data_IF_229567707933
#
_entry.id   IF_229567707933
#
_cell.length_a   1.000
_cell.length_b   1.000
_cell.length_c   1.000
_cell.angle_alpha   90.00
_cell.angle_beta   90.00
_cell.angle_gamma   90.00
#
_symmetry.space_group_name_H-M   'P 1'
#
loop_
_entity.id
_entity.type
_entity.pdbx_description
1 polymer ?
#
# COMPACT_ATOMS: atom_id res chain seq x y z
N UNK A 1 -21.94 3.18 52.54
CA UNK A 1 -21.79 3.89 51.40
C UNK A 1 -20.11 4.43 51.60
N UNK A 2 -19.89 3.78 50.42
CA UNK A 2 -18.64 4.76 50.32
C UNK A 2 -18.82 5.94 49.67
N UNK A 3 -18.15 7.01 50.28
CA UNK A 3 -17.83 8.44 50.39
C UNK A 3 -17.79 8.55 48.90
N UNK A 4 -17.65 8.18 47.70
CA UNK A 4 -17.36 9.08 46.61
C UNK A 4 -16.41 9.87 46.13
N UNK A 5 -16.71 11.36 47.00
CA UNK A 5 -16.52 12.79 46.86
C UNK A 5 -14.91 12.25 47.80
N UNK A 6 -14.66 12.17 49.17
CA UNK A 6 -13.58 11.78 50.09
C UNK A 6 -12.29 11.38 49.26
N UNK A 7 -12.82 10.07 48.62
CA UNK A 7 -11.39 9.31 47.81
C UNK A 7 -11.20 10.08 46.22
N UNK A 8 -12.24 10.72 46.09
CA UNK A 8 -11.54 11.45 44.70
C UNK A 8 -10.39 13.13 44.98
N UNK A 9 -10.97 13.49 46.14
CA UNK A 9 -10.04 14.22 47.05
C UNK A 9 -8.87 13.39 47.32
N UNK A 10 -8.99 12.66 47.92
CA UNK A 10 -7.65 12.00 48.83
C UNK A 10 -6.57 11.63 47.18
N UNK A 11 -7.16 11.13 46.64
CA UNK A 11 -6.38 10.37 45.24
C UNK A 11 -5.69 11.94 44.25
N UNK A 12 -6.69 12.99 44.74
CA UNK A 12 -6.07 14.51 43.88
C UNK A 12 -4.85 14.83 44.38
N UNK A 13 -4.76 14.64 46.15
CA UNK A 13 -3.81 15.17 46.97
C UNK A 13 -2.26 13.90 46.16
N UNK A 14 -2.28 12.81 46.61
CA UNK A 14 -1.66 11.68 46.13
C UNK A 14 -0.64 12.22 44.89
N UNK A 15 -1.48 12.23 43.47
CA UNK A 15 -1.36 12.70 42.48
C UNK A 15 -0.21 13.84 42.38
N UNK A 16 -0.36 14.67 43.28
CA UNK A 16 0.53 16.16 43.19
C UNK A 16 1.67 16.14 44.20
N UNK A 17 1.25 15.07 45.28
CA UNK A 17 2.02 15.72 46.06
C UNK A 17 4.12 14.70 45.43
N UNK A 18 5.04 15.87 46.48
CA UNK A 18 6.33 15.82 45.73
C UNK A 18 6.86 14.26 46.51
N UNK A 19 7.33 13.43 45.56
CA UNK A 19 8.07 12.54 46.11
C UNK A 19 9.90 12.57 45.63
N UNK A 20 10.66 12.28 46.64
CA UNK A 20 12.01 11.99 46.16
C UNK A 20 12.78 11.16 46.31
N UNK A 21 13.13 10.00 44.61
CA UNK A 21 13.71 9.64 44.22
C UNK A 21 15.41 9.44 44.38
N UNK A 22 15.70 9.21 45.61
CA UNK A 22 17.53 8.94 45.64
C UNK A 22 18.13 7.39 45.98
N UNK A 23 19.01 7.69 44.96
CA UNK A 23 20.23 6.58 45.09
C UNK A 23 21.85 6.67 45.76
N UNK A 24 21.68 6.28 46.64
CA UNK A 24 22.66 7.04 47.73
C UNK A 24 24.04 5.08 47.17
N UNK A 25 24.66 5.49 47.54
CA UNK A 25 25.71 5.00 47.63
C UNK A 25 26.07 3.82 48.82
N UNK A 26 26.03 2.66 48.99
CA UNK A 26 25.72 1.83 49.79
C UNK A 26 27.12 1.77 51.07
N UNK A 27 28.60 1.87 50.61
CA UNK A 27 29.44 2.15 51.39
C UNK A 27 30.19 3.88 51.49
N UNK A 28 29.32 4.20 51.13
CA UNK A 28 30.16 5.99 51.20
C UNK A 28 28.91 6.83 51.78
N UNK A 29 27.53 5.96 51.56
CA UNK A 29 26.86 6.78 51.99
C UNK A 29 26.04 8.55 51.27
N UNK A 30 27.45 8.45 50.26
CA UNK A 30 27.05 9.91 49.20
C UNK A 30 25.88 9.58 48.08
N UNK A 31 24.63 10.81 48.43
CA UNK A 31 23.74 11.07 47.18
C UNK A 31 24.63 10.92 45.96
N UNK A 32 24.06 10.04 45.31
CA UNK A 32 25.46 10.10 43.42
C UNK A 32 23.99 10.33 42.58
N UNK A 33 22.27 10.49 43.09
CA UNK A 33 21.56 10.86 42.09
C UNK A 33 20.38 11.17 43.36
N UNK A 34 20.09 11.76 42.72
CA UNK A 34 18.47 13.09 43.37
C UNK A 34 17.35 13.05 42.38
N UNK A 35 16.01 12.31 42.21
CA UNK A 35 15.21 13.25 41.47
C UNK A 35 14.03 13.16 42.28
N UNK A 36 13.14 14.75 41.87
CA UNK A 36 12.01 14.78 42.30
C UNK A 36 10.75 14.54 41.70
N UNK A 37 10.40 13.61 42.03
CA UNK A 37 8.99 13.15 40.93
C UNK A 37 7.51 12.75 41.76
N UNK A 38 6.53 13.51 41.11
CA UNK A 38 5.04 13.23 41.34
C UNK A 38 4.33 12.29 40.63
N UNK A 39 3.49 11.25 41.32
CA UNK A 39 3.02 10.73 40.29
C UNK A 39 2.20 10.85 39.02
N UNK A 40 1.87 11.85 39.01
CA UNK A 40 1.30 12.71 38.05
C UNK A 40 2.45 12.80 37.15
N UNK A 41 3.61 13.65 37.41
CA UNK A 41 4.80 13.34 36.07
C UNK A 41 5.40 12.11 35.66
N UNK A 42 4.79 10.87 36.57
CA UNK A 42 5.53 9.74 35.99
C UNK A 42 4.56 9.27 35.27
N UNK A 43 3.31 9.71 35.42
CA UNK A 43 2.47 9.08 34.85
C UNK A 43 2.39 9.55 32.94
N UNK A 44 2.59 10.65 33.20
CA UNK A 44 2.82 11.51 32.00
C UNK A 44 3.93 10.94 30.73
N UNK A 45 4.81 11.19 31.77
CA UNK A 45 6.16 9.99 31.20
C UNK A 45 5.82 8.96 30.22
N UNK A 46 5.21 7.60 31.32
CA UNK A 46 5.09 6.73 30.42
C UNK A 46 3.96 6.29 29.44
N UNK A 47 2.86 7.93 29.96
CA UNK A 47 2.04 7.59 28.58
C UNK A 47 2.70 8.16 27.63
N UNK A 48 3.61 9.19 27.41
CA UNK A 48 4.30 9.53 26.20
C UNK A 48 5.10 8.57 26.11
N UNK A 49 5.79 8.01 26.70
CA UNK A 49 7.01 7.08 26.06
C UNK A 49 6.14 5.84 25.42
N UNK A 50 4.92 5.43 26.16
CA UNK A 50 4.09 4.38 25.67
C UNK A 50 3.52 4.45 23.90
N UNK A 51 3.20 6.35 23.99
CA UNK A 51 2.73 6.36 22.83
C UNK A 51 3.74 6.49 21.83
N UNK A 52 4.83 7.50 22.15
CA UNK A 52 6.00 7.22 20.91
C UNK A 52 6.54 5.57 20.56
N UNK A 53 6.52 4.85 21.70
CA UNK A 53 6.65 3.59 21.85
C UNK A 53 5.92 2.69 20.03
N UNK A 54 4.42 2.59 20.34
CA UNK A 54 3.32 2.82 19.50
C UNK A 54 3.65 3.44 18.10
N UNK A 55 3.74 4.35 18.22
CA UNK A 55 3.91 5.47 16.96
C UNK A 55 5.51 4.59 16.30
N UNK A 56 6.78 4.53 17.11
CA UNK A 56 7.66 3.98 16.53
C UNK A 56 7.60 2.45 15.60
N UNK A 57 6.73 1.56 16.77
CA UNK A 57 6.11 0.51 16.27
C UNK A 57 5.38 0.17 14.76
N UNK A 58 4.56 0.79 14.93
CA UNK A 58 3.73 1.28 13.68
C UNK A 58 4.40 1.99 12.66
N UNK A 59 5.51 2.81 11.86
CA UNK A 59 6.21 3.27 11.66
C UNK A 59 7.07 1.80 10.84
N UNK A 60 7.79 1.69 12.10
CA UNK A 60 8.70 -0.14 11.27
C UNK A 60 7.95 -0.75 10.71
N UNK A 61 6.16 -1.32 11.64
CA UNK A 61 5.68 -2.36 10.91
C UNK A 61 5.56 -1.89 9.12
N UNK A 62 5.10 -0.25 9.31
CA UNK A 62 4.79 0.04 7.47
C UNK A 62 5.26 0.06 6.75
N UNK A 63 6.78 0.63 7.10
CA UNK A 63 8.01 0.88 6.29
C UNK A 63 9.03 -0.58 5.81
N UNK A 64 8.94 -0.96 6.82
CA UNK A 64 9.23 -2.33 6.62
C UNK A 64 8.50 -4.07 6.20
N UNK A 65 9.59 -4.50 5.44
CA UNK A 65 8.27 -6.10 5.21
C UNK A 65 7.61 -7.05 6.27
N UNK A 66 8.17 -6.71 7.77
CA UNK A 66 7.43 -7.14 8.39
C UNK A 66 5.84 -7.29 8.21
N UNK A 67 5.27 -6.03 7.69
CA UNK A 67 3.62 -6.07 7.17
C UNK A 67 3.38 -6.88 6.23
N UNK A 68 4.46 -7.50 5.16
CA UNK A 68 3.81 -8.86 4.51
C UNK A 68 3.31 -9.98 5.20
N UNK A 69 3.71 -10.08 6.52
CA UNK A 69 3.38 -11.10 7.24
C UNK A 69 2.17 -11.85 7.90
N UNK A 70 1.50 -10.30 7.58
CA UNK A 70 0.06 -10.28 7.60
C UNK A 70 -0.62 -11.05 6.95
N UNK A 71 -1.63 -12.01 7.12
CA UNK A 71 -2.52 -12.31 6.41
C UNK A 71 -3.61 -11.40 5.84
N UNK A 72 -3.37 -11.56 4.22
CA UNK A 72 -4.28 -10.68 3.69
C UNK A 72 -3.51 -9.32 3.18
N UNK A 73 -2.28 -8.69 3.50
CA UNK A 73 -1.77 -8.34 2.78
C UNK A 73 -0.43 -9.04 1.60
N UNK A 74 -0.93 -9.17 0.17
CA UNK A 74 0.15 -9.59 -0.94
C UNK A 74 1.35 -9.19 -0.45
N UNK A 75 2.30 -9.94 -0.21
CA UNK A 75 3.60 -9.40 -0.28
C UNK A 75 3.74 -8.88 -2.15
N UNK A 76 4.55 -7.69 -1.84
CA UNK A 76 5.42 -6.85 -3.33
C UNK A 76 5.75 -8.86 -4.16
N UNK A 77 6.27 -9.75 -4.10
CA UNK A 77 6.55 -10.60 -4.80
C UNK A 77 5.72 -11.39 -5.33
N UNK A 78 4.53 -11.57 -4.67
CA UNK A 78 3.59 -13.07 -4.77
C UNK A 78 2.99 -11.96 -5.80
N UNK A 79 2.44 -10.63 -5.51
CA UNK A 79 1.97 -9.54 -6.35
C UNK A 79 2.47 -10.16 -8.25
N UNK A 80 4.22 -10.18 -8.13
CA UNK A 80 4.91 -10.32 -9.35
C UNK A 80 4.75 -11.00 -9.93
N UNK A 81 5.03 -12.39 -9.23
CA UNK A 81 5.09 -13.75 -9.08
C UNK A 81 3.34 -14.20 -9.84
N UNK A 82 2.20 -13.52 -9.30
CA UNK A 82 1.47 -13.45 -9.97
C UNK A 82 0.79 -12.86 -10.83
N UNK A 83 0.90 -11.73 -11.54
CA UNK A 83 0.65 -11.53 -12.32
C UNK A 83 2.12 -11.99 -13.62
N UNK A 84 3.48 -12.92 -13.41
CA UNK A 84 4.36 -13.27 -14.77
C UNK A 84 3.51 -14.67 -14.75
N UNK A 85 2.84 -15.06 -13.67
CA UNK A 85 2.23 -16.18 -14.46
C UNK A 85 0.91 -16.48 -15.09
N UNK A 86 0.04 -14.79 -14.41
CA UNK A 86 -1.08 -15.16 -15.58
C UNK A 86 -1.00 -14.66 -16.85
N UNK A 87 0.14 -13.98 -17.33
CA UNK A 87 1.02 -13.65 -18.66
C UNK A 87 0.88 -15.05 -19.15
N UNK A 88 1.62 -15.66 -18.59
CA UNK A 88 2.74 -16.76 -18.71
C UNK A 88 1.16 -18.11 -19.29
N UNK A 89 0.47 -17.93 -18.60
CA UNK A 89 -0.73 -19.14 -18.80
C UNK A 89 -1.80 -18.39 -19.46
N UNK A 90 -2.12 -16.88 -19.81
CA UNK A 90 -2.52 -16.57 -21.00
C UNK A 90 -2.36 -16.74 -22.60
N UNK A 91 -0.67 -16.75 -22.25
CA UNK A 91 -0.16 -17.41 -23.74
C UNK A 91 0.09 -18.54 -24.08
N UNK A 92 0.11 -19.41 -23.02
CA UNK A 92 -0.19 -20.81 -23.13
C UNK A 92 -1.27 -20.89 -23.54
N UNK A 93 -2.61 -20.83 -23.19
CA UNK A 93 -4.08 -20.74 -23.66
C UNK A 93 -4.04 -20.15 -24.65
N UNK A 94 -3.51 -19.26 -25.47
CA UNK A 94 -3.85 -19.08 -26.94
C UNK A 94 -2.86 -19.74 -27.61
N UNK A 95 -1.64 -20.50 -27.40
CA UNK A 95 -1.20 -21.54 -28.79
C UNK A 95 -1.63 -22.45 -28.39
N UNK A 96 -2.38 -23.16 -27.29
CA UNK A 96 -2.75 -24.13 -26.89
C UNK A 96 -4.32 -24.13 -28.01
N UNK A 97 -5.10 -23.20 -28.09
CA UNK A 97 -6.23 -23.16 -28.71
C UNK A 97 -6.05 -22.83 -30.21
N UNK A 98 -5.03 -21.88 -30.81
CA UNK A 98 -4.43 -21.99 -32.27
C UNK A 98 -4.19 -23.54 -32.47
N UNK A 99 -3.65 -24.45 -31.39
CA UNK A 99 -2.97 -25.63 -31.91
C UNK A 99 -3.83 -26.53 -32.23
N UNK A 100 -4.98 -26.76 -31.28
CA UNK A 100 -6.84 -27.30 -31.19
C UNK A 100 -7.12 -26.89 -32.13
N UNK A 101 -7.32 -25.74 -32.68
CA UNK A 101 -7.99 -25.14 -34.34
C UNK A 101 -7.36 -26.15 -35.17
N UNK A 102 -6.26 -25.89 -35.24
CA UNK A 102 -5.26 -26.24 -36.67
C UNK A 102 -5.64 -28.06 -36.38
N UNK A 103 -5.69 -28.93 -35.24
CA UNK A 103 -5.90 -30.82 -35.22
C UNK A 103 -7.19 -30.73 -36.04
N UNK A 104 -8.03 -30.10 -35.42
CA UNK A 104 -9.45 -30.10 -35.99
C UNK A 104 -9.42 -29.84 -37.12
N UNK A 105 -8.98 -28.59 -37.89
CA UNK A 105 -9.08 -28.88 -39.06
C UNK A 105 -8.01 -29.65 -39.76
N UNK A 106 -7.18 -29.88 -39.53
CA UNK A 106 -6.35 -31.36 -40.49
C UNK A 106 -7.72 -32.54 -40.15
N UNK A 107 -8.61 -32.90 -39.04
CA UNK A 107 -8.90 -33.81 -39.01
C UNK A 107 -10.30 -33.89 -39.80
N UNK A 108 -10.43 -32.95 -39.72
CA UNK A 108 -11.81 -32.11 -41.62
C UNK A 108 -11.56 -32.56 -42.27
N UNK A 109 -9.68 -32.55 -42.70
CA UNK A 109 -9.58 -32.63 -43.88
C UNK A 109 -9.61 -34.00 -44.73
N UNK A 110 -9.19 -34.42 -43.45
CA UNK A 110 -8.49 -36.22 -43.11
C UNK A 110 -10.13 -36.99 -43.02
N UNK A 111 -10.84 -36.41 -42.87
CA UNK A 111 -12.39 -37.19 -42.75
C UNK A 111 -13.12 -36.61 -43.98
N UNK A 112 -12.69 -35.72 -45.00
CA UNK A 112 -13.48 -35.24 -46.25
C UNK A 112 -14.18 -34.69 -46.25
N UNK A 113 -14.70 -34.17 -44.13
CA UNK A 113 -16.07 -33.22 -43.83
C UNK A 113 -15.20 -31.32 -44.42
N UNK A 114 -15.20 -31.45 -45.98
CA UNK A 114 -14.34 -30.01 -46.31
C UNK A 114 -15.75 -29.12 -46.36
N UNK A 115 -16.27 -28.19 -45.16
CA UNK A 115 -16.62 -27.16 -45.63
C UNK A 115 -16.43 -26.47 -46.42
N UNK A 116 -16.30 -26.46 -47.88
CA UNK A 116 -15.23 -24.91 -48.44
C UNK A 116 -16.01 -23.44 -48.23
N UNK A 117 -15.96 -23.59 -46.95
CA UNK A 117 -16.28 -21.97 -46.41
C UNK A 117 -15.40 -20.82 -47.53
N UNK A 118 -16.33 -20.40 -48.01
CA UNK A 118 -16.39 -18.99 -48.93
C UNK A 118 -15.07 -18.51 -48.81
N UNK A 119 -13.47 -18.27 -49.13
CA UNK A 119 -12.57 -17.76 -48.86
C UNK A 119 -13.00 -16.38 -49.56
N UNK A 120 -13.59 -15.55 -48.84
CA UNK A 120 -13.46 -14.03 -50.29
C UNK A 120 -12.71 -13.42 -49.61
N UNK A 121 -12.11 -12.93 -50.67
CA UNK A 121 -11.06 -12.04 -51.03
C UNK A 121 -10.97 -10.64 -49.78
N UNK A 122 -12.84 -10.23 -49.96
CA UNK A 122 -13.41 -9.35 -50.05
C UNK A 122 -13.17 -9.07 -48.33
N UNK A 123 -13.05 -9.71 -47.39
CA UNK A 123 -13.15 -9.97 -46.10
C UNK A 123 -12.07 -9.30 -45.57
N UNK A 124 -10.82 -9.28 -46.13
CA UNK A 124 -9.61 -8.42 -45.69
C UNK A 124 -9.29 -6.75 -46.21
N UNK A 125 -10.23 -7.03 -46.65
CA UNK A 125 -10.19 -5.22 -47.35
C UNK A 125 -10.94 -4.43 -46.25
N UNK A 126 -12.05 -4.93 -45.61
CA UNK A 126 -12.88 -4.36 -44.73
C UNK A 126 -12.69 -4.14 -43.69
N UNK A 127 -11.93 -4.69 -43.02
CA UNK A 127 -11.24 -4.70 -41.74
C UNK A 127 -10.25 -3.46 -41.58
N UNK A 128 -9.80 -3.08 -43.37
CA UNK A 128 -9.02 -1.52 -43.04
C UNK A 128 -9.51 -0.73 -42.93
N UNK A 129 -10.80 -0.33 -43.02
CA UNK A 129 -11.55 0.68 -43.18
C UNK A 129 -12.10 0.44 -41.89
N UNK A 130 -11.33 0.70 -40.49
CA UNK A 130 -11.41 0.85 -38.85
C UNK A 130 -12.14 2.20 -39.21
N UNK A 131 -13.41 2.30 -39.18
CA UNK A 131 -14.75 3.08 -38.37
C UNK A 131 -13.72 4.43 -37.96
N UNK A 132 -13.62 5.44 -38.36
CA UNK A 132 -13.05 6.92 -37.58
C UNK A 132 -14.15 7.07 -36.41
N UNK A 133 -13.31 7.06 -35.52
CA UNK A 133 -13.72 6.87 -34.06
C UNK A 133 -14.21 8.64 -34.09
N UNK A 134 -15.49 8.85 -34.34
CA UNK A 134 -16.14 10.31 -34.02
C UNK A 134 -16.34 10.33 -32.82
N UNK A 135 -15.31 10.48 -31.61
CA UNK A 135 -15.29 10.86 -30.53
C UNK A 135 -14.79 11.95 -30.29
N UNK A 136 -15.55 12.65 -29.76
CA UNK A 136 -14.98 14.07 -29.46
C UNK A 136 -13.42 14.43 -28.55
N UNK A 137 -12.81 14.47 -29.29
CA UNK A 137 -11.34 14.51 -29.06
C UNK A 137 -10.50 15.56 -28.11
N UNK A 138 -12.28 16.49 -27.69
CA UNK A 138 -12.16 17.54 -26.77
C UNK A 138 -11.26 16.88 -25.61
N UNK A 139 -9.95 17.78 -24.75
CA UNK A 139 -9.02 17.19 -24.10
C UNK A 139 -9.96 17.33 -22.35
N UNK A 140 -9.93 16.45 -21.88
CA UNK A 140 -10.79 16.25 -20.36
C UNK A 140 -10.43 17.03 -19.53
N UNK A 141 -10.95 17.62 -18.74
CA UNK A 141 -10.58 18.80 -17.44
C UNK A 141 -9.21 18.08 -16.99
N UNK A 142 -9.20 16.75 -16.62
CA UNK A 142 -7.95 16.55 -15.83
C UNK A 142 -6.80 16.52 -17.03
N UNK A 143 -6.68 16.38 -18.29
CA UNK A 143 -5.65 16.46 -18.50
C UNK A 143 -5.27 18.07 -18.96
N UNK A 144 -6.25 19.24 -18.81
CA UNK A 144 -6.54 20.17 -18.71
C UNK A 144 -5.41 20.96 -18.10
N UNK A 145 -5.79 20.19 -16.42
CA UNK A 145 -4.92 20.72 -15.27
C UNK A 145 -3.57 20.07 -15.26
N UNK A 146 -3.18 18.69 -15.77
CA UNK A 146 -1.96 18.38 -15.87
C UNK A 146 -0.96 19.30 -16.67
N UNK A 147 -1.92 19.45 -18.25
CA UNK A 147 -0.70 20.54 -18.95
C UNK A 147 -0.35 21.78 -17.93
N UNK A 148 -1.48 22.33 -17.16
CA UNK A 148 -1.20 23.53 -16.19
C UNK A 148 -0.18 23.38 -15.47
N UNK A 149 -0.06 22.13 -14.44
CA UNK A 149 0.81 21.42 -14.00
C UNK A 149 2.41 21.58 -14.45
N UNK A 150 2.47 20.74 -15.58
CA UNK A 150 4.08 20.38 -16.02
C UNK A 150 4.45 21.73 -16.84
N UNK A 151 3.36 22.76 -17.42
CA UNK A 151 3.81 23.99 -18.16
C UNK A 151 4.52 24.68 -16.55
N UNK A 152 4.06 25.15 -15.52
CA UNK A 152 4.70 25.97 -14.40
C UNK A 152 5.75 25.18 -14.13
N UNK A 153 5.93 24.01 -14.15
CA UNK A 153 6.90 23.15 -13.43
C UNK A 153 8.12 23.39 -14.03
N UNK A 154 7.90 23.71 -15.68
CA UNK A 154 8.74 23.96 -16.74
C UNK A 154 9.32 25.27 -16.71
N UNK A 155 8.69 26.38 -16.43
CA UNK A 155 8.80 27.07 -16.22
C UNK A 155 9.73 27.32 -14.61
N UNK A 156 9.77 26.90 -13.86
CA UNK A 156 10.30 26.98 -13.00
C UNK A 156 11.86 26.26 -12.55
N UNK A 157 11.79 25.74 -14.05
CA UNK A 157 12.96 25.06 -14.69
C UNK A 157 13.64 26.00 -15.16
N UNK A 158 13.27 27.17 -15.96
CA UNK A 158 14.06 27.35 -16.85
C UNK A 158 14.40 29.24 -15.69
N UNK A 159 13.61 29.42 -14.91
CA UNK A 159 14.20 30.92 -14.09
C UNK A 159 15.10 30.03 -13.37
N UNK A 160 15.47 28.90 -13.32
CA UNK A 160 16.59 28.35 -12.46
C UNK A 160 18.03 28.18 -12.94
N UNK A 161 18.02 28.32 -14.45
CA UNK A 161 19.21 28.57 -15.45
C UNK A 161 19.63 29.70 -15.60
#
# INVERSE_FOLDING_TARGET
MFNKRLFKQQLKENLFNKRRLIILNEDTFEETFSLKLTLMNVFVVLGLGAIFIIFITTFIIAFTPLREFIPGYSSSKLKRDATELALKSDSLTKALEHNEAYIKSLKKVLTGELEFAKFNKDSILSSTEQKQIEGDLSASKEELELRKRISKEEQSYQKKK
#
